data_IF_351046861301
#
_entry.id   IF_351046861301
#
_cell.length_a   1.000
_cell.length_b   1.000
_cell.length_c   1.000
_cell.angle_alpha   90.00
_cell.angle_beta   90.00
_cell.angle_gamma   90.00
#
_symmetry.space_group_name_H-M   'P 1'
#
loop_
_entity.id
_entity.type
_entity.pdbx_description
1 polymer ?
#
# COMPACT_ATOMS: atom_id res chain seq x y z
N UNK A 1 -2.08 -6.17 -8.13
CA UNK A 1 -0.98 -6.30 -7.03
C UNK A 1 -0.24 -7.33 -7.16
N UNK A 2 -0.94 -8.71 -7.24
CA UNK A 2 -0.47 -9.75 -7.41
C UNK A 2 0.10 -10.01 -8.65
N UNK A 3 -0.67 -9.94 -10.00
CA UNK A 3 -0.21 -9.74 -11.08
C UNK A 3 0.94 -8.61 -11.71
N UNK A 4 1.09 -7.95 -11.11
CA UNK A 4 2.41 -7.20 -11.17
C UNK A 4 3.48 -7.30 -10.35
N UNK A 5 3.82 -8.80 -9.42
CA UNK A 5 4.53 -9.31 -8.97
C UNK A 5 4.32 -10.63 -9.85
N UNK A 6 3.84 -11.30 -10.88
CA UNK A 6 3.41 -12.41 -11.39
C UNK A 6 4.39 -12.59 -12.87
N UNK A 7 4.88 -13.08 -13.38
CA UNK A 7 6.02 -13.82 -14.40
C UNK A 7 5.72 -12.62 -16.00
N UNK A 8 4.34 -12.57 -15.86
CA UNK A 8 4.13 -11.50 -17.11
C UNK A 8 4.99 -10.13 -16.87
N UNK A 9 4.67 -9.01 -15.47
CA UNK A 9 4.73 -8.18 -15.09
C UNK A 9 5.81 -8.37 -14.04
N UNK A 10 7.04 -8.82 -13.99
CA UNK A 10 7.80 -9.38 -12.85
C UNK A 10 8.94 -7.76 -12.20
N UNK A 11 8.08 -7.83 -11.60
CA UNK A 11 8.45 -6.64 -10.57
C UNK A 11 9.69 -6.42 -10.06
N UNK A 12 10.34 -7.26 -9.57
CA UNK A 12 11.60 -8.12 -9.29
C UNK A 12 12.63 -7.62 -10.19
N UNK A 13 12.32 -8.20 -11.48
CA UNK A 13 13.21 -7.46 -12.35
C UNK A 13 13.93 -6.04 -12.23
N UNK A 14 13.02 -5.05 -11.87
CA UNK A 14 12.85 -3.65 -11.66
C UNK A 14 13.62 -3.50 -10.09
N UNK A 15 14.14 -4.45 -9.43
CA UNK A 15 15.04 -4.36 -7.75
C UNK A 15 13.68 -4.67 -7.35
N UNK A 16 12.35 -4.35 -7.06
CA UNK A 16 11.20 -4.25 -6.18
C UNK A 16 10.88 -5.63 -5.49
N UNK A 17 11.38 -5.98 -3.98
CA UNK A 17 11.21 -6.77 -3.39
C UNK A 17 9.90 -6.64 -2.30
N UNK A 18 8.90 -7.88 -2.07
CA UNK A 18 7.88 -7.32 -1.21
C UNK A 18 8.96 -7.64 0.32
N UNK A 19 8.53 -6.97 0.97
CA UNK A 19 9.07 -7.51 2.80
C UNK A 19 7.64 -7.09 3.65
N UNK A 20 7.30 -8.51 4.37
CA UNK A 20 6.35 -8.20 5.40
C UNK A 20 6.67 -7.06 6.23
N UNK A 21 7.55 -7.11 6.60
CA UNK A 21 7.65 -6.21 7.94
C UNK A 21 8.07 -4.45 7.15
N UNK A 22 7.18 -3.62 7.91
CA UNK A 22 7.05 -2.02 7.34
C UNK A 22 8.49 -1.80 7.81
N UNK A 23 8.98 -2.24 9.13
CA UNK A 23 10.75 -1.76 9.08
C UNK A 23 12.08 -1.61 8.49
N UNK A 24 11.58 -2.70 7.09
CA UNK A 24 12.69 -3.04 6.36
C UNK A 24 11.89 -2.72 5.06
N UNK A 25 11.07 -1.37 4.80
CA UNK A 25 10.17 -0.95 3.68
C UNK A 25 10.26 0.10 3.45
N UNK A 26 10.94 0.55 2.31
CA UNK A 26 11.13 1.87 1.48
C UNK A 26 9.37 2.60 1.09
N UNK A 27 8.50 1.72 0.92
CA UNK A 27 7.37 1.83 -0.18
C UNK A 27 6.34 1.21 0.77
N UNK A 28 5.09 2.09 0.94
CA UNK A 28 3.54 1.10 0.90
C UNK A 28 3.08 1.44 0.20
N UNK A 29 1.99 0.55 -0.35
CA UNK A 29 1.58 0.10 -1.31
C UNK A 29 -0.15 0.39 -1.14
N UNK A 30 -0.68 1.47 -0.38
CA UNK A 30 -1.96 1.07 -0.38
C UNK A 30 -3.29 0.38 -0.86
N UNK A 31 -3.35 -0.86 -1.39
CA UNK A 31 -3.62 -1.53 -2.49
C UNK A 31 -4.94 -1.68 -2.25
N UNK A 32 -6.05 -0.84 -1.64
CA UNK A 32 -7.30 -1.21 -1.23
C UNK A 32 -8.34 0.10 -0.79
N UNK A 33 -9.86 -0.44 0.00
CA UNK A 33 -10.13 0.47 0.47
C UNK A 33 -9.89 0.46 1.80
N UNK A 34 -9.85 1.84 2.29
CA UNK A 34 -9.92 2.02 3.73
C UNK A 34 -10.94 2.42 4.32
N UNK A 35 -10.91 1.53 5.35
CA UNK A 35 -12.13 1.45 6.39
C UNK A 35 -11.97 2.46 7.84
N UNK A 36 -12.87 3.47 8.38
CA UNK A 36 -12.65 4.06 10.02
C UNK A 36 -11.78 3.22 10.74
N UNK A 37 -12.28 2.00 10.75
CA UNK A 37 -11.52 0.90 11.82
C UNK A 37 -10.39 0.75 11.04
N UNK A 38 -9.66 0.76 10.21
CA UNK A 38 -8.14 -0.06 9.51
C UNK A 38 -7.67 1.13 9.81
N UNK A 39 -8.25 2.46 9.69
CA UNK A 39 -6.94 4.20 9.30
C UNK A 39 -6.05 4.03 10.37
N UNK A 40 -6.32 3.76 11.89
CA UNK A 40 -5.53 3.94 12.97
C UNK A 40 -4.48 2.80 12.66
N UNK A 41 -4.66 1.73 12.52
CA UNK A 41 -4.07 0.41 12.26
C UNK A 41 -2.42 0.80 10.89
N UNK A 42 -3.51 1.22 10.29
CA UNK A 42 -2.46 2.06 8.84
C UNK A 42 -1.69 3.10 9.18
N UNK A 43 -2.07 3.73 9.71
CA UNK A 43 -1.01 4.99 10.34
C UNK A 43 -0.08 4.23 11.36
N UNK A 44 -0.51 3.46 12.24
CA UNK A 44 0.97 3.08 13.32
C UNK A 44 1.41 2.58 12.28
N UNK A 45 1.27 1.47 10.91
CA UNK A 45 2.55 1.13 10.21
C UNK A 45 3.28 1.73 9.36
N UNK A 46 2.81 2.74 8.80
CA UNK A 46 3.15 4.10 7.97
C UNK A 46 4.34 4.80 9.17
N UNK A 47 4.06 5.08 10.31
CA UNK A 47 4.73 5.61 11.66
C UNK A 47 5.81 4.35 12.20
N UNK A 48 5.85 3.55 11.54
CA UNK A 48 7.17 2.30 11.39
C UNK A 48 7.65 2.06 10.42
N UNK A 49 7.93 2.64 9.63
CA UNK A 49 8.57 2.98 8.23
C UNK A 49 9.72 3.54 8.50
N UNK A 50 11.09 3.42 8.56
CA UNK A 50 12.43 4.16 8.58
C UNK A 50 12.17 5.40 7.21
N UNK A 51 12.74 6.22 7.40
CA UNK A 51 13.22 7.49 6.65
C UNK A 51 14.63 6.72 5.24
N UNK A 52 14.26 7.06 4.11
CA UNK A 52 13.04 7.82 3.67
C UNK A 52 12.10 6.74 3.50
N UNK A 53 10.69 6.92 3.74
CA UNK A 53 9.13 6.25 3.35
C UNK A 53 8.49 7.22 2.35
N UNK A 54 8.35 6.60 1.47
CA UNK A 54 7.06 6.51 0.44
C UNK A 54 6.00 6.07 0.33
N UNK A 55 4.71 7.04 -0.26
CA UNK A 55 3.09 6.13 -0.61
C UNK A 55 2.92 6.22 -1.30
N UNK A 56 2.36 4.62 -2.21
CA UNK A 56 1.66 4.88 -3.19
C UNK A 56 0.21 4.25 -3.06
N UNK A 57 -0.85 5.34 -3.44
CA UNK A 57 -2.10 5.04 -3.64
C UNK A 57 -2.55 4.47 -4.33
N UNK A 58 -2.90 2.61 -4.86
CA UNK A 58 -3.42 2.03 -6.11
C UNK A 58 -4.95 1.73 -5.51
N UNK A 59 -5.54 2.63 -6.27
CA UNK A 59 -7.15 2.23 -6.65
C UNK A 59 -7.81 3.33 -6.71
N UNK A 60 -9.14 3.54 -6.84
CA UNK A 60 -10.07 4.63 -6.35
C UNK A 60 -10.44 4.64 -5.22
N UNK A 61 -10.35 4.02 -4.33
CA UNK A 61 -11.19 3.75 -3.29
C UNK A 61 -9.78 4.19 -2.48
N UNK A 62 -8.99 3.98 -2.50
CA UNK A 62 -7.22 4.47 -1.79
C UNK A 62 -7.03 5.39 -1.83
N UNK A 63 -7.69 6.76 -2.77
CA UNK A 63 -7.18 7.72 -3.73
C UNK A 63 -8.17 8.65 -2.94
N UNK A 64 -9.73 8.72 -2.49
CA UNK A 64 -10.65 9.02 -2.65
C UNK A 64 -12.26 8.45 -2.03
N UNK A 65 -11.93 7.29 -1.46
CA UNK A 65 -13.21 6.95 -0.84
C UNK A 65 -13.65 5.50 -2.27
N UNK A 66 -13.23 6.13 -3.79
CA UNK A 66 -13.93 5.61 -4.57
C UNK A 66 -15.60 5.03 -4.55
N UNK A 67 -16.16 3.54 -4.64
CA UNK A 67 -17.35 3.55 -5.21
C UNK A 67 -18.07 3.63 -3.68
N UNK A 68 -17.46 3.72 -2.48
CA UNK A 68 -17.43 3.46 -1.49
C UNK A 68 -17.32 5.33 -0.87
N UNK A 69 -17.79 6.09 -1.01
CA UNK A 69 -17.42 7.50 -1.02
C UNK A 69 -18.37 8.02 -0.19
N UNK A 70 -19.56 7.91 -0.56
CA UNK A 70 -20.66 8.40 0.29
C UNK A 70 -21.28 7.12 1.54
N UNK A 71 -20.17 6.63 1.53
CA UNK A 71 -20.93 5.15 2.66
C UNK A 71 -19.97 5.35 3.81
N UNK A 72 -19.68 6.71 4.36
CA UNK A 72 -19.23 7.19 5.87
C UNK A 72 -20.31 6.60 6.64
#
# INVERSE_FOLDING_TARGET
>A
MMHFAGSRYDCERMGMVYRGSPRQTDVMIVAGTLTNKMAPAMRRVYDQMPEPRYVVSMGSCANGGGYYHYSL
#
